data_IF_878568193826
#
_entry.id   IF_878568193826
#
_cell.length_a   1.000
_cell.length_b   1.000
_cell.length_c   1.000
_cell.angle_alpha   90.00
_cell.angle_beta   90.00
_cell.angle_gamma   90.00
#
_symmetry.space_group_name_H-M   'P 1'
#
loop_
_entity.id
_entity.type
_entity.pdbx_description
1 polymer ?
#
# COMPACT_ATOMS: atom_id res chain seq x y z
N UNK A 1 19.34 17.88 -8.99
CA UNK A 1 19.08 16.58 -9.25
C UNK A 1 18.59 16.32 -7.21
N UNK A 2 17.31 16.36 -7.11
CA UNK A 2 16.99 16.26 -5.78
C UNK A 2 16.46 14.70 -5.60
N UNK A 3 16.77 14.26 -4.80
CA UNK A 3 16.23 12.64 -4.57
C UNK A 3 14.43 13.03 -4.16
N UNK A 4 13.80 12.42 -4.85
CA UNK A 4 12.16 12.20 -4.14
C UNK A 4 12.38 11.26 -3.40
N UNK A 5 12.22 11.77 -2.07
CA UNK A 5 12.00 10.52 -0.84
C UNK A 5 10.22 9.95 -1.09
N UNK A 6 9.91 9.27 -2.06
CA UNK A 6 8.31 8.44 -1.65
C UNK A 6 8.60 8.37 -0.69
N UNK A 7 8.10 8.44 0.60
CA UNK A 7 7.78 8.51 2.09
C UNK A 7 6.50 8.12 1.15
N UNK A 8 6.25 7.06 1.11
CA UNK A 8 4.72 6.63 1.55
C UNK A 8 4.64 6.85 3.02
N UNK A 9 3.39 7.08 3.21
CA UNK A 9 3.43 7.04 5.12
C UNK A 9 3.06 5.98 5.30
N UNK A 10 4.34 5.41 6.39
CA UNK A 10 4.04 4.14 6.75
C UNK A 10 3.21 5.07 7.91
N UNK A 11 1.82 4.91 7.78
CA UNK A 11 1.04 4.60 9.05
C UNK A 11 1.45 3.78 9.91
N UNK A 12 1.96 4.06 10.84
CA UNK A 12 2.17 3.25 11.95
C UNK A 12 0.86 3.00 12.32
N UNK A 13 0.33 1.76 12.05
CA UNK A 13 -0.71 1.03 12.39
C UNK A 13 -0.78 0.78 13.43
N UNK A 14 -1.38 1.11 14.66
CA UNK A 14 -1.28 1.01 16.12
C UNK A 14 -2.41 0.24 15.72
N UNK A 15 -1.90 -1.32 16.19
CA UNK A 15 -2.61 -3.07 15.93
C UNK A 15 -4.07 -2.60 16.59
N UNK A 16 -4.68 -2.47 15.89
CA UNK A 16 -6.45 -2.45 16.38
C UNK A 16 -6.95 -3.62 15.94
N UNK A 17 -6.69 -4.68 15.86
CA UNK A 17 -7.39 -5.92 15.24
C UNK A 17 -8.51 -5.56 14.52
N UNK A 18 -8.48 -5.74 13.33
CA UNK A 18 -9.81 -5.30 12.28
C UNK A 18 -9.52 -6.54 11.13
N UNK A 19 -10.44 -6.23 10.90
CA UNK A 19 -11.05 -6.95 9.37
C UNK A 19 -10.28 -6.40 8.43
N UNK A 20 -8.63 -6.78 7.11
CA UNK A 20 -8.86 -6.25 6.13
C UNK A 20 -9.15 -6.48 5.26
N UNK A 21 -9.94 -5.08 4.81
CA UNK A 21 -10.76 -5.40 3.28
C UNK A 21 -9.82 -4.47 2.25
N UNK A 22 -9.15 -5.11 1.72
CA UNK A 22 -8.28 -5.16 0.52
C UNK A 22 -9.06 -4.66 -0.99
N UNK A 23 -9.24 -3.35 -1.11
CA UNK A 23 -9.89 -2.72 -2.37
C UNK A 23 -8.55 -2.47 -3.60
N UNK A 24 -8.55 -2.46 -4.61
CA UNK A 24 -7.85 -2.51 -6.04
C UNK A 24 -7.10 -0.87 -5.79
N UNK A 25 -6.05 -0.31 -5.81
CA UNK A 25 -5.69 0.74 -6.09
C UNK A 25 -4.89 1.16 -7.25
N UNK A 26 -4.69 0.24 -7.77
CA UNK A 26 -3.66 0.35 -9.21
C UNK A 26 -2.76 -0.52 -9.54
N UNK A 27 -1.87 -0.72 -10.38
CA UNK A 27 -0.88 -1.68 -10.81
C UNK A 27 0.32 -0.70 -10.29
N UNK A 28 1.56 -1.97 -10.08
CA UNK A 28 3.07 -1.24 -9.67
C UNK A 28 3.47 -1.15 -10.85
N UNK A 29 3.97 0.04 -11.00
CA UNK A 29 4.60 0.90 -12.09
C UNK A 29 5.83 -0.05 -12.71
N UNK A 30 6.34 -0.55 -11.78
CA UNK A 30 7.76 -1.86 -12.19
C UNK A 30 7.58 -3.13 -12.50
N UNK A 31 6.54 -4.01 -12.32
CA UNK A 31 6.07 -4.98 -11.64
C UNK A 31 4.99 -6.11 -13.02
N UNK A 32 3.77 -4.32 -13.32
CA UNK A 32 2.79 -4.47 -13.26
C UNK A 32 1.63 -5.39 -12.71
N UNK A 33 2.23 -5.43 -11.27
CA UNK A 33 1.31 -6.13 -10.41
C UNK A 33 -0.02 -5.73 -9.99
N UNK A 34 -1.14 -6.02 -9.92
CA UNK A 34 -2.35 -5.00 -9.20
C UNK A 34 -1.33 -5.20 -8.03
N UNK A 35 -1.85 -3.36 -7.30
CA UNK A 35 -2.32 -3.33 -6.36
C UNK A 35 -3.09 -3.01 -5.29
N UNK A 36 -3.54 -3.69 -4.28
CA UNK A 36 -4.12 -3.71 -3.32
C UNK A 36 -4.07 -2.94 -2.02
N UNK A 37 -4.73 -2.09 -1.65
CA UNK A 37 -4.66 -1.09 -0.28
C UNK A 37 -6.02 -1.61 0.52
N UNK A 38 -5.58 -1.94 1.89
CA UNK A 38 -6.71 -1.73 2.84
C UNK A 38 -6.68 -0.67 3.82
N UNK A 39 -8.11 -0.20 3.99
CA UNK A 39 -8.47 1.24 4.55
C UNK A 39 -7.06 1.63 5.97
N UNK A 40 -6.38 0.74 6.60
CA UNK A 40 -5.43 0.77 7.79
C UNK A 40 -4.62 1.70 6.91
N UNK A 41 -4.02 1.30 5.82
CA UNK A 41 -2.80 1.74 5.01
C UNK A 41 -1.81 0.32 4.50
N UNK A 42 -2.09 -0.61 4.83
CA UNK A 42 -1.55 -2.04 4.30
C UNK A 42 -2.13 -1.80 3.08
N UNK A 43 -0.52 -2.24 2.20
CA UNK A 43 -0.82 -2.63 0.39
C UNK A 43 0.16 -3.60 0.21
N UNK A 44 -0.44 -4.35 -0.29
CA UNK A 44 0.06 -5.38 -0.98
C UNK A 44 -0.17 -5.73 -2.82
N UNK A 45 0.62 -6.50 -3.45
CA UNK A 45 1.08 -6.81 -4.75
C UNK A 45 0.05 -8.26 -4.51
N UNK A 46 -1.16 -8.12 -5.91
CA UNK A 46 -1.50 -9.71 -5.95
C UNK A 46 -0.70 -10.53 -6.47
N UNK A 47 -0.80 -11.47 -5.71
CA UNK A 47 0.10 -12.79 -6.10
C UNK A 47 0.36 -13.12 -7.25
#
# INVERSE_FOLDING_TARGET
>A
MLPVPSTTPVRESRLRRHWHRFRWVGEDAFSGASLYACRCGVVRPAP
#
